data_IF_824549356238
#
_entry.id   IF_824549356238
#
_cell.length_a   1.000
_cell.length_b   1.000
_cell.length_c   1.000
_cell.angle_alpha   90.00
_cell.angle_beta   90.00
_cell.angle_gamma   90.00
#
_symmetry.space_group_name_H-M   'P 1'
#
loop_
_entity.id
_entity.type
_entity.pdbx_description
1 polymer ?
#
# COMPACT_ATOMS: atom_id res chain seq x y z
N UNK A 1 27.95 34.84 46.85
CA UNK A 1 26.36 34.19 46.53
C UNK A 1 26.49 33.82 44.73
N UNK A 2 26.85 32.88 44.80
CA UNK A 2 26.57 31.89 43.42
C UNK A 2 25.40 31.36 43.05
N UNK A 3 24.93 31.74 41.74
CA UNK A 3 23.50 31.81 41.84
C UNK A 3 23.57 30.52 40.46
N UNK A 4 23.60 29.12 40.74
CA UNK A 4 23.66 28.04 40.04
C UNK A 4 22.48 27.83 38.98
N UNK A 5 22.19 28.69 37.51
CA UNK A 5 21.14 28.52 36.73
C UNK A 5 21.16 27.28 36.14
N UNK A 6 20.59 26.27 36.73
CA UNK A 6 20.27 25.03 36.36
C UNK A 6 19.22 24.95 34.58
N UNK A 7 19.93 25.30 33.72
CA UNK A 7 19.35 24.71 32.27
C UNK A 7 18.41 23.38 32.45
N UNK A 8 17.01 23.21 32.30
CA UNK A 8 15.92 22.15 32.59
C UNK A 8 16.43 21.97 31.23
N UNK A 9 16.91 21.29 30.25
CA UNK A 9 16.55 20.93 28.81
C UNK A 9 15.43 20.11 29.09
N UNK A 10 14.23 20.56 28.87
CA UNK A 10 13.22 19.81 28.16
C UNK A 10 13.69 18.92 27.02
N UNK A 11 12.62 17.64 26.71
CA UNK A 11 13.13 16.96 25.84
C UNK A 11 12.33 17.66 25.10
N UNK A 12 12.62 17.98 24.03
CA UNK A 12 11.90 18.89 22.63
C UNK A 12 11.28 17.51 21.94
N UNK A 13 10.27 17.24 22.72
CA UNK A 13 9.28 15.85 21.83
C UNK A 13 9.40 16.43 19.89
N UNK A 14 9.86 15.34 19.40
CA UNK A 14 9.68 15.04 17.97
C UNK A 14 8.66 15.12 17.44
N UNK A 15 8.23 16.11 17.12
CA UNK A 15 7.11 16.18 16.53
C UNK A 15 6.71 15.95 14.87
N UNK A 16 7.61 15.78 14.70
CA UNK A 16 8.42 15.64 13.00
C UNK A 16 7.72 14.22 12.00
N UNK A 17 7.29 13.47 13.17
CA UNK A 17 6.68 12.20 12.50
C UNK A 17 5.49 11.71 12.44
N UNK A 18 4.71 12.77 13.34
CA UNK A 18 3.25 12.69 13.30
C UNK A 18 2.65 13.39 11.72
N UNK A 19 3.08 14.83 11.23
CA UNK A 19 2.18 15.05 10.26
C UNK A 19 2.94 13.63 8.79
N UNK A 20 4.03 12.91 8.81
CA UNK A 20 4.07 11.73 7.77
C UNK A 20 3.28 10.62 7.98
N UNK A 21 2.89 10.49 9.04
CA UNK A 21 1.88 9.37 9.73
C UNK A 21 0.43 9.79 9.41
N UNK A 22 0.12 11.17 9.26
CA UNK A 22 -1.44 11.53 8.74
C UNK A 22 -1.03 11.15 7.23
N UNK A 23 -0.34 12.27 6.72
CA UNK A 23 -0.18 12.14 5.53
C UNK A 23 -0.04 10.26 4.81
N UNK A 24 0.59 9.78 5.13
CA UNK A 24 0.63 8.12 4.68
C UNK A 24 -1.07 7.93 4.77
N UNK A 25 -1.81 7.98 5.96
CA UNK A 25 -2.76 7.71 6.04
C UNK A 25 -3.98 8.17 5.21
N UNK A 26 -3.84 9.64 5.18
CA UNK A 26 -4.82 10.27 4.16
C UNK A 26 -4.76 9.84 2.70
N UNK A 27 -3.59 9.73 2.30
CA UNK A 27 -3.16 8.91 0.88
C UNK A 27 -3.23 7.60 0.74
N UNK A 28 -3.50 6.55 1.72
CA UNK A 28 -3.98 4.99 1.39
C UNK A 28 -5.49 5.43 1.82
N UNK A 29 -6.11 6.13 2.65
CA UNK A 29 -7.41 6.22 2.07
C UNK A 29 -8.28 6.95 1.21
N UNK A 30 -7.36 7.58 0.38
CA UNK A 30 -7.85 8.73 -0.97
C UNK A 30 -7.44 7.22 -1.90
N UNK A 31 -6.14 6.53 -2.33
CA UNK A 31 -5.93 5.29 -3.11
C UNK A 31 -7.10 4.16 -2.79
N UNK A 32 -7.51 3.61 -1.65
CA UNK A 32 -8.41 2.66 -1.32
C UNK A 32 -10.03 3.49 -2.43
N UNK A 33 -9.73 4.33 -1.35
CA UNK A 33 -11.80 4.92 -2.35
C UNK A 33 -11.43 5.00 -3.82
N UNK A 34 -10.38 5.66 -4.03
CA UNK A 34 -10.20 5.80 -6.17
C UNK A 34 -10.42 3.86 -6.70
N UNK A 35 -9.93 3.17 -5.77
CA UNK A 35 -9.21 2.11 -6.35
C UNK A 35 -11.01 1.71 -5.98
N UNK A 36 -11.60 1.45 -5.32
CA UNK A 36 -13.34 0.63 -5.10
C UNK A 36 -13.89 0.93 -6.16
N UNK A 37 -13.69 2.70 -6.71
CA UNK A 37 -14.81 3.69 -7.33
C UNK A 37 -14.61 2.84 -8.37
N UNK A 38 -12.79 2.63 -9.16
CA UNK A 38 -12.78 2.21 -10.62
C UNK A 38 -13.40 0.73 -10.87
N UNK A 39 -13.19 0.03 -9.56
CA UNK A 39 -13.37 -1.26 -9.72
C UNK A 39 -14.70 -1.59 -10.13
N UNK A 40 -15.84 -0.84 -9.06
CA UNK A 40 -17.28 -0.69 -9.04
C UNK A 40 -17.61 -0.11 -10.81
N UNK A 41 -16.73 0.88 -11.25
CA UNK A 41 -16.81 1.19 -12.83
C UNK A 41 -16.96 0.25 -13.88
N UNK A 42 -15.65 -0.77 -13.34
CA UNK A 42 -15.35 -1.59 -14.38
C UNK A 42 -16.27 -3.38 -14.23
N UNK A 43 -16.90 -3.19 -12.81
CA UNK A 43 -17.51 -4.62 -12.83
C UNK A 43 -18.60 -4.48 -13.63
N UNK A 44 -19.24 -2.96 -13.40
CA UNK A 44 -20.15 -2.49 -14.18
C UNK A 44 -20.24 -2.90 -15.55
N UNK A 45 -19.14 -2.24 -16.02
CA UNK A 45 -19.10 -2.30 -17.63
C UNK A 45 -18.50 -3.91 -17.99
N UNK A 46 -18.32 -4.84 -16.84
CA UNK A 46 -18.33 -5.93 -17.38
C UNK A 46 -19.74 -7.11 -17.68
N UNK A 47 -20.79 -6.37 -16.46
CA UNK A 47 -22.13 -7.05 -16.60
C UNK A 47 -22.39 -6.62 -18.01
N UNK A 48 -22.67 -5.06 -18.20
CA UNK A 48 -22.87 -4.87 -19.46
C UNK A 48 -22.56 -5.29 -20.32
N UNK A 49 -21.14 -5.98 -20.67
CA UNK A 49 -20.73 -6.72 -21.84
C UNK A 49 -21.37 -8.31 -21.78
N UNK A 50 -21.50 -9.03 -20.87
CA UNK A 50 -22.00 -9.73 -20.41
C UNK A 50 -23.58 -9.99 -20.96
N UNK A 51 -24.70 -8.89 -20.97
CA UNK A 51 -25.89 -8.83 -21.41
C UNK A 51 -25.73 -8.92 -22.39
N UNK A 52 -24.90 -7.92 -22.77
CA UNK A 52 -24.66 -7.18 -24.77
C UNK A 52 -24.32 -9.07 -25.59
N UNK A 53 -23.63 -9.48 -24.98
CA UNK A 53 -23.43 -11.41 -25.74
C UNK A 53 -24.67 -11.58 -25.50
N UNK A 54 -25.19 -12.22 -24.30
CA UNK A 54 -26.72 -12.57 -24.36
C UNK A 54 -27.61 -12.09 -25.38
N UNK A 55 -28.12 -10.54 -25.54
CA UNK A 55 -28.80 -10.24 -26.22
C UNK A 55 -28.01 -10.62 -27.87
N UNK A 56 -27.23 -10.80 -27.98
CA UNK A 56 -26.51 -11.16 -29.50
C UNK A 56 -26.37 -12.49 -29.97
N UNK A 57 -26.44 -13.56 -28.70
CA UNK A 57 -26.82 -14.65 -28.91
C UNK A 57 -27.96 -15.18 -28.85
N UNK A 58 -28.86 -14.29 -28.33
CA UNK A 58 -30.55 -14.45 -28.36
C UNK A 58 -30.79 -14.55 -29.89
N UNK A 59 -30.28 -12.88 -30.04
CA UNK A 59 -30.69 -12.89 -31.64
C UNK A 59 -29.74 -13.65 -32.79
N UNK A 60 -28.95 -14.37 -32.90
CA UNK A 60 -28.20 -15.24 -33.35
C UNK A 60 -29.20 -16.63 -33.91
N UNK A 61 -29.52 -17.42 -32.52
CA UNK A 61 -30.42 -18.46 -32.17
C UNK A 61 -32.09 -18.10 -33.38
N UNK A 62 -31.95 -16.95 -33.50
CA UNK A 62 -33.24 -16.89 -34.55
C UNK A 62 -33.26 -16.53 -36.20
N UNK A 63 -31.93 -16.54 -35.89
CA UNK A 63 -31.48 -16.34 -37.63
C UNK A 63 -31.83 -17.87 -38.51
N UNK A 64 -32.23 -17.41 -39.67
CA UNK A 64 -32.57 -18.43 -40.64
C UNK A 64 -30.81 -19.26 -41.19
N UNK A 65 -31.15 -20.53 -41.27
CA UNK A 65 -29.80 -21.07 -42.01
C UNK A 65 -29.01 -21.11 -43.01
N UNK A 66 -29.82 -19.93 -43.93
CA UNK A 66 -29.73 -19.66 -45.56
C UNK A 66 -28.65 -18.32 -45.56
N UNK A 67 -29.03 -17.17 -44.14
CA UNK A 67 -28.05 -16.35 -44.05
C UNK A 67 -26.65 -16.20 -43.36
N UNK A 68 -25.99 -17.36 -43.66
CA UNK A 68 -25.06 -17.28 -42.53
C UNK A 68 -23.74 -17.71 -42.93
N UNK A 69 -23.56 -17.18 -44.40
CA UNK A 69 -22.16 -17.30 -45.01
C UNK A 69 -21.48 -15.70 -44.46
N UNK A 70 -21.91 -14.74 -44.90
CA UNK A 70 -21.46 -13.58 -44.78
C UNK A 70 -21.72 -12.62 -43.17
N UNK A 71 -22.67 -13.27 -42.82
CA UNK A 71 -22.84 -13.08 -41.15
C UNK A 71 -21.30 -13.52 -40.40
N UNK A 72 -21.22 -15.07 -40.89
CA UNK A 72 -19.86 -15.24 -40.16
C UNK A 72 -18.51 -14.82 -39.77
N UNK A 73 -18.13 -13.76 -40.53
CA UNK A 73 -16.66 -13.26 -40.64
C UNK A 73 -17.46 -11.96 -39.64
N UNK A 74 -18.27 -11.29 -39.73
CA UNK A 74 -18.75 -9.89 -38.68
C UNK A 74 -18.56 -10.59 -37.61
N UNK A 75 -19.87 -11.72 -37.06
CA UNK A 75 -19.54 -12.49 -36.28
C UNK A 75 -18.50 -12.78 -35.79
N UNK A 76 -17.59 -13.27 -35.91
CA UNK A 76 -15.96 -13.45 -35.65
C UNK A 76 -15.39 -12.50 -35.13
N UNK A 77 -15.13 -11.48 -35.93
CA UNK A 77 -14.74 -10.15 -35.46
C UNK A 77 -15.27 -9.52 -34.49
N UNK A 78 -16.88 -9.20 -34.48
CA UNK A 78 -17.67 -8.94 -33.59
C UNK A 78 -17.41 -9.73 -32.22
N UNK A 79 -17.13 -11.07 -31.73
CA UNK A 79 -16.65 -12.19 -30.57
C UNK A 79 -15.34 -11.75 -30.44
N UNK A 80 -14.51 -11.59 -31.38
CA UNK A 80 -13.11 -11.18 -31.03
C UNK A 80 -12.68 -9.78 -29.97
N UNK A 81 -13.86 -8.76 -30.31
CA UNK A 81 -13.19 -7.43 -30.10
C UNK A 81 -14.36 -7.40 -28.38
N UNK A 82 -15.18 -8.08 -28.67
CA UNK A 82 -16.52 -8.47 -26.88
C UNK A 82 -15.06 -8.97 -26.17
N UNK A 83 -14.60 -10.12 -26.60
CA UNK A 83 -13.69 -10.88 -25.51
C UNK A 83 -12.64 -9.92 -25.49
N UNK A 84 -11.78 -8.95 -26.43
CA UNK A 84 -10.57 -8.79 -26.29
C UNK A 84 -11.10 -7.04 -25.23
N UNK A 85 -12.26 -6.61 -25.67
CA UNK A 85 -12.30 -5.36 -24.31
C UNK A 85 -12.86 -6.10 -23.03
N UNK A 86 -13.43 -7.67 -22.94
CA UNK A 86 -13.73 -8.69 -21.99
C UNK A 86 -12.49 -8.35 -20.73
N UNK A 87 -10.84 -8.85 -21.68
CA UNK A 87 -9.89 -9.34 -21.29
C UNK A 87 -9.49 -8.26 -20.69
N UNK A 88 -9.44 -7.05 -21.45
CA UNK A 88 -9.03 -5.23 -20.82
C UNK A 88 -9.44 -5.05 -20.04
N UNK A 89 -10.43 -5.26 -19.41
CA UNK A 89 -11.54 -4.74 -18.24
C UNK A 89 -11.13 -5.76 -16.97
N UNK A 90 -10.78 -6.96 -17.00
CA UNK A 90 -10.68 -7.82 -16.23
C UNK A 90 -9.29 -8.05 -15.68
N UNK A 91 -8.38 -7.59 -16.75
CA UNK A 91 -7.07 -7.02 -16.27
C UNK A 91 -6.76 -5.82 -15.63
N UNK A 92 -7.61 -4.82 -16.11
CA UNK A 92 -7.53 -3.54 -15.20
C UNK A 92 -7.89 -3.53 -13.94
N UNK A 93 -9.19 -4.78 -13.29
CA UNK A 93 -9.64 -5.26 -12.38
C UNK A 93 -7.83 -5.24 -11.53
N UNK A 94 -8.35 -6.13 -12.04
CA UNK A 94 -6.45 -7.10 -11.39
C UNK A 94 -5.75 -6.13 -10.93
N UNK A 95 -5.33 -4.65 -11.66
CA UNK A 95 -4.55 -4.04 -10.93
C UNK A 95 -5.08 -3.18 -10.36
N UNK A 96 -5.87 -2.40 -10.24
CA UNK A 96 -6.98 -1.85 -9.37
C UNK A 96 -6.70 -2.76 -7.83
N UNK A 97 -7.38 -3.83 -7.86
CA UNK A 97 -6.53 -5.04 -6.90
C UNK A 97 -5.26 -4.82 -6.38
N UNK A 98 -4.14 -5.50 -7.28
CA UNK A 98 -3.14 -5.02 -6.47
C UNK A 98 -2.68 -3.85 -5.87
N UNK A 99 -2.68 -2.57 -6.54
CA UNK A 99 -3.13 -1.19 -5.88
C UNK A 99 -3.63 -1.30 -4.56
N UNK A 100 -4.73 -1.71 -4.12
CA UNK A 100 -5.33 -1.78 -3.35
C UNK A 100 -4.50 -2.45 -2.18
N UNK A 101 -3.82 -3.60 -2.58
CA UNK A 101 -2.93 -4.60 -2.11
C UNK A 101 -1.56 -3.61 -1.11
N UNK A 102 -1.25 -3.09 -2.05
CA UNK A 102 0.03 -1.73 -2.06
C UNK A 102 -0.40 -1.04 -0.76
N UNK A 103 -1.57 -0.62 -0.74
CA UNK A 103 -1.76 0.96 -0.24
C UNK A 103 -2.23 -0.14 1.51
N UNK A 104 -2.97 -0.90 1.31
CA UNK A 104 -2.96 -1.85 2.43
C UNK A 104 -1.87 -2.34 3.43
N UNK A 105 -0.99 -2.40 2.55
CA UNK A 105 0.22 -2.86 3.26
C UNK A 105 1.12 -1.87 3.68
N UNK A 106 0.55 -0.87 2.86
CA UNK A 106 1.23 1.03 3.77
C UNK A 106 0.74 1.18 5.29
N UNK A 107 -0.80 1.06 5.31
CA UNK A 107 -1.20 1.13 6.58
C UNK A 107 -0.64 -0.02 7.41
N UNK A 108 0.03 -1.01 7.25
CA UNK A 108 0.09 -2.40 8.19
C UNK A 108 2.07 -1.13 8.39
N UNK A 109 2.72 -0.78 7.64
CA UNK A 109 3.91 -0.49 8.02
C UNK A 109 3.68 0.87 8.82
N UNK A 110 2.33 1.71 8.46
CA UNK A 110 2.19 2.77 9.56
C UNK A 110 2.10 2.19 11.08
N UNK A 111 0.99 0.53 11.09
CA UNK A 111 0.81 0.43 12.11
C UNK A 111 1.78 0.24 12.88
N UNK A 112 2.63 -0.45 12.33
CA UNK A 112 4.04 -1.48 12.97
C UNK A 112 4.91 -0.33 13.32
N UNK A 113 4.77 1.01 13.12
CA UNK A 113 5.82 1.73 13.03
C UNK A 113 5.64 2.66 14.53
N UNK A 114 3.91 3.09 14.40
CA UNK A 114 3.36 3.81 15.49
C UNK A 114 3.86 2.51 16.77
N UNK A 115 3.63 1.37 16.56
CA UNK A 115 3.48 0.52 18.05
C UNK A 115 5.12 0.29 18.86
N UNK A 116 5.78 0.19 17.61
CA UNK A 116 7.41 0.08 17.72
C UNK A 116 7.87 1.42 17.98
N UNK A 117 7.64 2.54 17.82
CA UNK A 117 8.13 4.34 18.29
C UNK A 117 7.44 4.16 19.38
N UNK A 118 5.88 3.80 19.93
CA UNK A 118 5.49 3.74 21.67
C UNK A 118 6.45 3.60 22.61
N UNK A 119 6.48 2.41 21.81
CA UNK A 119 7.54 1.33 23.09
C UNK A 119 8.88 1.85 23.50
N UNK A 120 9.02 2.14 21.94
CA UNK A 120 10.95 2.51 21.88
C UNK A 120 11.39 4.10 22.23
N UNK A 121 10.05 4.55 22.79
CA UNK A 121 10.05 6.12 23.53
C UNK A 121 9.98 5.71 24.97
N UNK A 122 9.43 4.50 25.77
CA UNK A 122 9.15 4.58 26.92
C UNK A 122 11.03 3.69 27.54
N UNK A 123 10.91 3.06 26.58
CA UNK A 123 12.02 2.11 26.97
C UNK A 123 13.08 2.74 27.69
N UNK A 124 13.81 3.07 28.82
CA UNK A 124 14.78 2.99 29.24
C UNK A 124 16.09 2.87 28.71
N UNK A 125 16.15 1.81 28.50
CA UNK A 125 17.43 1.22 27.40
C UNK A 125 17.83 2.27 26.82
N UNK A 126 17.32 3.10 26.24
CA UNK A 126 17.56 4.21 24.96
C UNK A 126 18.11 5.50 25.40
N UNK A 127 19.27 5.89 25.02
CA UNK A 127 19.82 6.97 25.13
C UNK A 127 18.96 8.10 24.11
N UNK A 128 19.19 9.69 24.73
CA UNK A 128 17.93 10.71 23.69
C UNK A 128 18.85 10.79 22.37
N UNK A 129 20.10 10.35 22.57
CA UNK A 129 21.08 10.18 20.94
C UNK A 129 20.00 9.31 20.23
N UNK A 130 20.15 7.87 21.03
CA UNK A 130 19.93 6.85 19.87
C UNK A 130 18.29 7.17 20.31
N UNK A 131 17.74 7.44 20.68
CA UNK A 131 16.02 7.69 20.38
C UNK A 131 15.94 8.41 19.00
N UNK A 132 16.76 9.57 18.78
CA UNK A 132 16.90 10.95 17.73
C UNK A 132 17.64 9.89 16.42
N UNK A 133 18.70 9.15 16.67
CA UNK A 133 18.75 8.53 15.36
C UNK A 133 18.21 7.09 15.19
N UNK A 134 17.04 6.51 15.80
CA UNK A 134 16.36 6.02 15.83
C UNK A 134 14.72 6.79 14.84
N UNK A 135 14.33 8.07 15.35
CA UNK A 135 13.36 8.27 14.70
C UNK A 135 13.62 8.50 13.21
N UNK A 136 14.74 9.51 13.26
CA UNK A 136 15.27 9.79 11.38
C UNK A 136 15.48 8.65 10.97
N UNK A 137 15.77 7.33 11.23
CA UNK A 137 15.42 5.51 10.26
C UNK A 137 14.04 5.75 10.04
N UNK A 138 13.50 5.88 11.34
CA UNK A 138 11.66 5.62 10.93
C UNK A 138 11.27 6.79 10.03
N UNK A 139 11.68 7.80 10.18
CA UNK A 139 11.16 9.28 9.09
C UNK A 139 11.68 8.58 7.60
N UNK A 140 13.06 7.92 7.49
CA UNK A 140 13.36 7.87 6.27
C UNK A 140 12.40 6.85 5.76
N UNK A 141 11.92 5.73 6.51
CA UNK A 141 10.99 4.56 5.92
C UNK A 141 9.70 4.99 5.68
N UNK A 142 9.36 5.93 6.03
CA UNK A 142 7.83 6.27 6.28
C UNK A 142 8.25 7.89 4.69
N UNK A 143 8.66 8.34 4.37
CA UNK A 143 9.72 9.12 3.39
C UNK A 143 9.30 8.24 1.98
N UNK A 144 9.51 7.39 2.64
CA UNK A 144 9.85 6.24 0.99
C UNK A 144 8.37 5.55 0.56
N UNK A 145 7.77 5.12 2.06
CA UNK A 145 6.53 5.20 1.87
C UNK A 145 5.20 6.07 1.15
N UNK A 146 5.56 7.42 1.31
CA UNK A 146 4.86 8.23 1.04
C UNK A 146 5.51 8.71 -0.75
N UNK A 147 6.62 8.36 -1.35
CA UNK A 147 7.20 8.22 -2.37
C UNK A 147 6.44 7.07 -3.07
N UNK A 148 6.39 5.60 -2.88
CA UNK A 148 5.27 4.49 -3.39
C UNK A 148 3.91 4.92 -3.41
N UNK A 149 3.29 5.94 -2.51
CA UNK A 149 2.01 6.30 -2.61
C UNK A 149 1.71 7.39 -3.76
N UNK A 150 3.11 7.95 -4.05
CA UNK A 150 2.65 8.97 -5.39
C UNK A 150 2.46 8.13 -6.38
N UNK A 151 3.56 7.05 -6.20
CA UNK A 151 3.69 6.44 -8.02
C UNK A 151 2.32 5.74 -7.94
N UNK A 152 1.74 5.11 -7.19
CA UNK A 152 0.54 4.43 -6.96
C UNK A 152 -0.94 5.38 -7.50
N UNK A 153 -0.69 6.66 -6.74
CA UNK A 153 -1.91 7.81 -7.25
C UNK A 153 -1.47 8.16 -8.87
N UNK A 154 -0.73 7.87 -9.42
CA UNK A 154 0.19 8.55 -10.64
C UNK A 154 -0.74 7.18 -11.84
N UNK A 155 -0.46 6.21 -11.31
CA UNK A 155 -1.56 5.06 -12.00
C UNK A 155 -2.16 5.48 -12.02
N UNK A 156 -3.13 5.58 -10.87
CA UNK A 156 -4.59 5.63 -10.64
C UNK A 156 -4.96 7.00 -11.85
N UNK A 157 -4.85 7.97 -11.23
CA UNK A 157 -4.78 9.02 -12.53
C UNK A 157 -4.54 9.20 -14.20
N UNK A 158 -3.30 8.04 -14.35
CA UNK A 158 -2.95 8.44 -15.69
C UNK A 158 -3.45 7.19 -16.34
N UNK A 159 -4.59 6.64 -15.74
CA UNK A 159 -5.63 5.90 -16.18
C UNK A 159 -6.85 6.84 -17.62
N UNK A 160 -6.48 8.09 -17.67
CA UNK A 160 -6.98 8.96 -18.47
C UNK A 160 -6.01 9.59 -19.56
N UNK A 161 -4.52 9.13 -19.46
CA UNK A 161 -3.91 9.84 -20.35
C UNK A 161 -2.94 8.67 -20.83
N UNK A 162 -1.87 9.13 -21.55
CA UNK A 162 -1.41 8.37 -23.02
C UNK A 162 -0.51 6.84 -21.56
N UNK A 163 -0.31 6.50 -20.54
CA UNK A 163 0.40 5.76 -20.51
C UNK A 163 0.00 4.04 -20.81
N UNK A 164 1.01 3.76 -21.71
CA UNK A 164 0.81 2.20 -21.76
C UNK A 164 0.50 1.42 -20.66
N UNK A 165 -0.24 -0.04 -21.03
CA UNK A 165 -0.56 -1.27 -19.82
C UNK A 165 0.82 -1.67 -19.35
N UNK A 166 1.45 -1.69 -19.91
CA UNK A 166 3.34 -1.71 -19.85
C UNK A 166 3.87 -1.32 -18.87
N UNK A 167 3.91 0.47 -18.88
CA UNK A 167 4.36 1.06 -17.92
C UNK A 167 3.73 1.07 -16.96
N UNK A 168 2.51 1.04 -16.63
CA UNK A 168 1.30 0.80 -15.89
C UNK A 168 1.70 -0.62 -15.01
N UNK A 169 2.06 -1.69 -15.51
CA UNK A 169 2.37 -2.77 -14.96
C UNK A 169 3.91 -3.03 -14.41
N UNK A 170 4.80 -2.11 -14.81
CA UNK A 170 5.92 -1.32 -14.48
C UNK A 170 6.14 -0.66 -12.77
N UNK A 171 5.13 0.64 -12.83
CA UNK A 171 5.08 1.05 -11.73
C UNK A 171 4.41 0.27 -10.56
N UNK A 172 3.36 -0.60 -10.81
CA UNK A 172 2.60 -1.48 -9.97
C UNK A 172 3.44 -2.03 -9.01
N UNK A 173 4.52 -3.11 -10.15
CA UNK A 173 5.51 -4.10 -10.04
C UNK A 173 6.38 -3.39 -8.68
N UNK A 174 7.08 -2.35 -8.91
CA UNK A 174 7.95 -1.51 -8.61
C UNK A 174 7.51 -0.99 -6.99
N UNK A 175 6.08 -0.41 -7.16
CA UNK A 175 5.60 0.01 -5.90
C UNK A 175 5.31 -1.41 -5.10
N UNK A 176 4.80 -2.91 -5.84
CA UNK A 176 4.50 -3.50 -4.46
C UNK A 176 6.20 -3.94 -3.99
N UNK A 177 7.09 -4.04 -5.19
CA UNK A 177 8.51 -4.59 -4.14
C UNK A 177 9.20 -3.73 -3.37
N UNK A 178 8.70 -2.38 -3.59
CA UNK A 178 9.39 -1.08 -2.68
C UNK A 178 8.90 -1.27 -1.32
N UNK A 179 7.37 -1.70 -1.05
CA UNK A 179 6.98 -1.90 -0.29
C UNK A 179 7.11 -2.47 0.36
N UNK A 180 7.20 -3.69 -0.26
CA UNK A 180 7.65 -5.41 0.15
C UNK A 180 9.20 -5.12 1.22
N UNK A 181 9.97 -4.22 0.82
CA UNK A 181 11.08 -3.77 1.32
C UNK A 181 11.19 -2.58 2.56
N UNK A 182 10.36 -1.87 2.30
CA UNK A 182 10.34 -0.86 3.24
C UNK A 182 9.64 -1.50 4.71
N UNK A 183 8.58 -2.40 4.59
CA UNK A 183 7.88 -3.44 5.37
C UNK A 183 9.50 -4.54 5.51
N UNK A 184 10.04 -5.04 5.06
CA UNK A 184 11.10 -6.05 5.73
C UNK A 184 12.17 -5.09 6.19
N UNK A 185 12.56 -3.77 6.05
CA UNK A 185 13.23 -2.75 6.55
C UNK A 185 12.59 -2.68 8.22
N UNK A 186 11.51 -1.73 8.27
CA UNK A 186 11.42 -1.83 9.13
C UNK A 186 10.75 -2.98 10.23
N UNK A 187 10.18 -4.04 9.90
CA UNK A 187 9.98 -5.08 10.94
C UNK A 187 11.60 -5.81 11.21
N UNK A 188 12.79 -5.42 10.40
CA UNK A 188 14.34 -5.93 10.99
C UNK A 188 14.66 -4.90 11.83
N UNK A 189 14.96 -3.77 11.51
CA UNK A 189 15.12 -2.66 12.27
C UNK A 189 14.42 -2.53 14.10
N UNK A 190 13.22 -3.00 13.77
CA UNK A 190 12.24 -2.78 14.97
C UNK A 190 12.88 -4.25 15.74
N UNK A 191 12.92 -5.17 15.13
CA UNK A 191 13.76 -6.45 16.24
C UNK A 191 15.51 -6.34 16.67
N UNK A 192 15.94 -5.58 15.60
CA UNK A 192 17.49 -5.18 16.02
C UNK A 192 17.33 -3.84 17.40
N UNK A 193 16.08 -3.51 17.68
CA UNK A 193 16.01 -2.55 18.63
C UNK A 193 15.65 -2.96 19.61
N UNK A 194 14.79 -4.25 19.48
CA UNK A 194 14.14 -4.66 20.64
C UNK A 194 15.45 -5.84 21.44
N UNK A 195 16.03 -5.87 20.80
CA UNK A 195 17.34 -6.93 20.81
C UNK A 195 18.56 -6.38 21.69
N UNK A 196 18.55 -5.20 21.28
CA UNK A 196 19.52 -4.22 21.65
C UNK A 196 19.05 -3.88 23.33
N UNK A 197 17.65 -3.15 23.31
CA UNK A 197 17.32 -3.45 24.85
C UNK A 197 17.11 -4.41 25.49
N UNK A 198 16.56 -5.45 25.28
CA UNK A 198 17.22 -7.09 26.10
C UNK A 198 18.41 -6.95 26.16
N UNK A 199 19.61 -6.73 25.19
CA UNK A 199 20.62 -6.99 25.56
C UNK A 199 21.31 -5.67 26.67
N UNK A 200 20.78 -4.95 26.87
CA UNK A 200 20.89 -4.14 27.63
C UNK A 200 20.49 -4.06 29.25
N UNK A 201 19.18 -4.82 29.50
CA UNK A 201 18.68 -5.43 30.80
C UNK A 201 19.80 -5.74 31.78
N UNK A 202 19.47 -5.18 33.15
CA UNK A 202 19.85 -5.38 34.12
C UNK A 202 19.88 -6.66 35.07
N UNK A 203 18.89 -7.22 34.78
CA UNK A 203 18.51 -8.65 35.33
C UNK A 203 17.11 -9.04 34.56
N UNK A 204 17.09 -10.82 35.12
CA UNK A 204 16.28 -11.64 34.45
C UNK A 204 14.61 -10.59 34.59
N UNK A 205 14.22 -10.73 35.54
CA UNK A 205 12.89 -9.21 35.68
C UNK A 205 12.60 -8.71 34.62
N UNK A 206 13.87 -7.69 34.46
CA UNK A 206 13.91 -7.03 33.41
C UNK A 206 13.14 -7.21 32.49
N UNK A 207 14.39 -8.53 31.35
CA UNK A 207 14.30 -8.34 30.33
C UNK A 207 12.98 -9.26 30.08
N UNK A 208 12.44 -10.10 31.03
CA UNK A 208 10.57 -10.72 31.00
C UNK A 208 10.05 -9.78 30.82
N UNK A 209 10.30 -8.22 31.67
CA UNK A 209 9.14 -7.07 31.35
C UNK A 209 9.66 -6.33 29.72
N UNK A 210 10.71 -6.28 29.19
CA UNK A 210 11.25 -6.16 28.04
C UNK A 210 10.63 -7.07 26.98
N UNK A 211 10.92 -8.29 27.03
CA UNK A 211 9.79 -9.54 26.19
C UNK A 211 8.47 -9.12 26.47
N UNK A 212 7.77 -8.81 27.75
CA UNK A 212 6.21 -9.03 27.74
C UNK A 212 5.98 -7.09 26.73
N UNK A 213 6.35 -6.66 27.20
CA UNK A 213 6.40 -5.28 26.18
C UNK A 213 5.91 -5.55 24.99
N UNK A 214 7.27 -5.94 24.32
CA UNK A 214 7.42 -6.06 22.89
C UNK A 214 6.44 -7.79 22.59
N UNK A 215 5.20 -8.06 23.25
CA UNK A 215 5.07 -9.86 22.96
C UNK A 215 5.91 -10.31 22.64
N UNK A 216 7.49 -10.76 22.92
CA UNK A 216 7.81 -12.11 22.66
C UNK A 216 7.56 -13.05 24.37
N UNK A 217 7.16 -13.79 23.38
CA UNK A 217 7.41 -15.57 24.03
C UNK A 217 8.81 -15.96 24.84
#
# INVERSE_FOLDING_TARGET
>A
MVFFMTIVFLPREVRAQIPLAEVIKAGVKKVVKAVDLKVQRLQNKTIWLQNAQKVLENKLSKLRLGEISDWSEKQRNLYKDYFDELKKVKTAITYYHRIKDISVKQSKILKAYQQAWDLTKRDANFTPKELIYISNVYSGILDASIKNLDGVMLVITAFQTQMSDAERLEIIRDAADHIDTNYFDLMRFNRENIQLSISRSKSSSETDQIRQWYGLK
#
